data_IF_026935241870
#
_entry.id   IF_026935241870
#
_cell.length_a   1.000
_cell.length_b   1.000
_cell.length_c   1.000
_cell.angle_alpha   90.00
_cell.angle_beta   90.00
_cell.angle_gamma   90.00
#
_symmetry.space_group_name_H-M   'P 1'
#
loop_
_entity.id
_entity.type
_entity.pdbx_description
1 polymer ?
#
# COMPACT_ATOMS: atom_id res chain seq x y z
N UNK A 1 17.78 -7.84 -4.89
CA UNK A 1 17.82 -8.25 -3.13
C UNK A 1 18.43 -9.10 -2.57
N UNK A 2 18.39 -10.12 -2.92
CA UNK A 2 18.86 -11.19 -2.72
C UNK A 2 20.10 -11.52 -2.12
N UNK A 3 21.15 -10.63 -3.24
CA UNK A 3 22.67 -10.48 -3.28
C UNK A 3 22.97 -9.50 -2.07
N UNK A 4 22.32 -8.28 -1.64
CA UNK A 4 22.03 -7.62 -0.85
C UNK A 4 21.85 -8.00 0.23
N UNK A 5 20.83 -8.87 0.51
CA UNK A 5 19.86 -9.46 1.77
C UNK A 5 21.47 -10.36 2.12
N UNK A 6 21.53 -11.26 1.53
CA UNK A 6 21.89 -12.52 1.72
C UNK A 6 23.81 -11.83 1.68
N UNK A 7 24.05 -10.67 1.90
CA UNK A 7 25.45 -10.10 1.75
C UNK A 7 25.27 -9.37 3.45
N UNK A 8 24.06 -8.94 3.99
CA UNK A 8 23.87 -7.79 4.91
C UNK A 8 24.05 -6.75 4.82
N UNK A 9 23.89 -6.22 3.59
CA UNK A 9 23.90 -5.16 3.46
C UNK A 9 22.72 -3.93 3.16
N UNK A 10 22.14 -3.38 3.99
CA UNK A 10 20.89 -2.55 4.09
C UNK A 10 20.77 -2.04 2.73
N UNK A 11 19.09 -2.03 2.09
CA UNK A 11 19.26 -1.47 1.11
C UNK A 11 17.52 -1.04 1.44
N UNK A 12 17.17 0.18 0.23
CA UNK A 12 15.38 0.63 0.20
C UNK A 12 15.60 -0.15 -1.47
N UNK A 13 14.43 -0.34 -1.64
CA UNK A 13 13.08 -0.95 -2.68
C UNK A 13 12.01 -0.41 -3.15
N UNK A 14 11.75 -0.24 -4.18
CA UNK A 14 10.21 0.46 -4.83
C UNK A 14 10.14 -0.63 -6.03
N UNK A 15 9.24 -0.99 -6.39
CA UNK A 15 8.73 -2.02 -7.33
C UNK A 15 7.33 -1.93 -7.48
N UNK A 16 7.38 -1.55 -8.94
CA UNK A 16 5.82 -0.76 -9.58
C UNK A 16 5.11 -2.14 -9.67
N UNK A 17 3.57 -2.02 -10.02
CA UNK A 17 2.74 -3.27 -9.62
C UNK A 17 2.39 -3.54 -10.82
N UNK A 18 3.04 -3.54 -12.05
CA UNK A 18 3.46 -4.72 -13.26
C UNK A 18 5.03 -5.72 -12.81
N UNK A 19 5.73 -4.60 -11.74
CA UNK A 19 6.49 -5.96 -11.77
C UNK A 19 7.93 -5.18 -12.72
N UNK A 20 7.42 -4.63 -13.64
CA UNK A 20 8.43 -4.44 -14.80
C UNK A 20 9.82 -3.04 -14.22
N UNK A 21 9.11 -2.28 -13.47
CA UNK A 21 9.98 -0.68 -12.95
C UNK A 21 10.49 -1.45 -11.80
N UNK A 22 11.63 -1.61 -11.00
CA UNK A 22 11.79 -1.65 -9.90
C UNK A 22 13.08 -0.39 -9.71
N UNK A 23 13.22 -0.04 -8.45
CA UNK A 23 14.64 0.52 -8.40
C UNK A 23 15.17 -0.13 -6.47
N UNK A 24 15.90 -0.68 -6.73
CA UNK A 24 16.67 -1.15 -5.50
C UNK A 24 18.32 -0.74 -5.05
N UNK A 25 18.17 -0.45 -4.28
CA UNK A 25 19.64 0.76 -3.87
C UNK A 25 20.19 0.51 -2.49
N UNK A 26 21.27 0.25 -2.46
CA UNK A 26 21.95 -0.02 -0.99
C UNK A 26 21.96 1.19 -0.43
N UNK A 27 21.82 1.73 1.05
CA UNK A 27 21.07 2.83 1.45
C UNK A 27 21.96 4.17 1.45
N UNK A 28 23.46 3.37 1.60
CA UNK A 28 25.10 3.84 1.42
C UNK A 28 24.76 4.92 0.27
N UNK A 29 23.85 4.55 -0.97
CA UNK A 29 24.38 5.11 -2.45
C UNK A 29 23.04 5.87 -2.15
N UNK A 30 22.08 6.03 -1.70
CA UNK A 30 21.04 7.13 -1.76
C UNK A 30 21.11 8.24 -2.02
N UNK A 31 20.99 8.94 -2.65
CA UNK A 31 20.97 10.54 -2.98
C UNK A 31 20.34 11.57 -2.32
N UNK A 32 20.00 11.78 -0.84
CA UNK A 32 18.79 12.36 -0.60
C UNK A 32 18.59 13.69 -1.47
N UNK A 33 19.29 14.20 -2.11
CA UNK A 33 18.68 15.12 -3.30
C UNK A 33 17.76 15.04 -4.24
N UNK A 34 17.72 13.41 -4.58
CA UNK A 34 16.63 12.73 -5.51
C UNK A 34 15.99 11.89 -4.76
N UNK A 35 15.86 11.03 -3.89
CA UNK A 35 15.05 10.03 -3.14
C UNK A 35 15.39 9.84 -1.55
N UNK A 36 14.08 10.45 -0.76
CA UNK A 36 13.76 10.98 0.48
C UNK A 36 12.69 10.08 0.84
N UNK A 37 12.97 9.38 2.28
CA UNK A 37 12.44 8.44 2.94
C UNK A 37 12.43 8.18 4.32
N UNK A 38 11.12 8.20 4.50
CA UNK A 38 10.94 7.89 6.35
C UNK A 38 9.91 6.58 6.25
N UNK A 39 10.71 5.15 6.27
CA UNK A 39 10.06 3.72 6.86
C UNK A 39 9.90 3.30 8.18
N UNK A 40 8.80 3.66 8.62
CA UNK A 40 8.77 3.32 9.79
C UNK A 40 10.04 3.86 11.13
N UNK A 41 10.72 5.14 10.49
CA UNK A 41 11.34 5.45 11.35
C UNK A 41 13.10 5.48 10.90
N UNK A 42 13.21 4.49 9.97
CA UNK A 42 14.26 4.28 9.03
C UNK A 42 14.51 5.35 7.89
N UNK A 43 14.87 6.56 8.23
CA UNK A 43 14.58 7.50 7.27
C UNK A 43 16.18 8.12 6.78
N UNK A 44 16.70 8.79 6.07
CA UNK A 44 17.71 9.73 5.46
C UNK A 44 17.30 11.46 5.68
N UNK A 45 16.15 11.66 6.00
CA UNK A 45 16.01 12.98 6.50
C UNK A 45 15.54 13.25 7.70
N UNK A 46 15.94 14.73 8.39
CA UNK A 46 14.84 15.33 9.54
C UNK A 46 13.62 15.15 9.97
N UNK A 47 12.96 14.63 10.53
CA UNK A 47 11.62 15.20 10.88
C UNK A 47 11.14 16.34 10.47
N UNK A 48 10.61 17.09 9.92
CA UNK A 48 9.84 18.31 9.96
C UNK A 48 8.28 18.67 10.90
N UNK A 49 8.61 19.84 12.34
CA UNK A 49 7.72 19.60 13.26
C UNK A 49 7.01 21.01 12.57
N UNK A 50 7.37 21.66 11.90
CA UNK A 50 6.44 22.44 11.44
C UNK A 50 5.76 22.49 10.48
N UNK A 51 4.05 23.16 10.99
CA UNK A 51 3.38 23.66 9.63
C UNK A 51 3.64 23.92 8.94
N UNK A 52 2.93 23.58 7.34
CA UNK A 52 3.07 24.52 6.35
C UNK A 52 1.80 26.04 6.56
N UNK A 53 2.39 26.83 6.50
CA UNK A 53 2.06 28.29 6.51
C UNK A 53 1.51 29.07 6.00
N UNK A 54 2.11 28.57 4.38
CA UNK A 54 1.54 29.35 3.21
C UNK A 54 -0.59 29.11 3.32
N UNK A 55 -0.76 29.76 2.04
CA UNK A 55 -2.70 29.33 1.97
C UNK A 55 -1.79 28.10 0.82
N UNK A 56 -3.03 26.75 1.03
CA UNK A 56 -2.94 25.69 0.02
C UNK A 56 -3.65 25.89 -0.78
N UNK A 57 -3.48 25.86 -2.00
CA UNK A 57 -4.31 25.78 -2.97
C UNK A 57 -4.58 24.50 -3.69
N UNK A 58 -5.75 23.89 -3.75
CA UNK A 58 -6.07 22.45 -4.05
C UNK A 58 -7.12 22.34 -4.58
N UNK A 59 -6.94 22.03 -5.79
CA UNK A 59 -7.85 21.23 -7.29
C UNK A 59 -8.10 20.18 -7.71
N UNK A 60 -8.69 19.83 -8.07
CA UNK A 60 -8.80 18.40 -8.42
C UNK A 60 -9.98 18.00 -9.76
N UNK A 61 -10.03 17.48 -10.59
CA UNK A 61 -10.61 16.82 -11.33
C UNK A 61 -11.06 15.39 -11.68
N UNK A 62 -12.45 14.94 -10.99
CA UNK A 62 -12.89 14.08 -10.50
C UNK A 62 -13.16 13.12 -12.08
N UNK A 63 -13.03 11.91 -11.99
CA UNK A 63 -13.80 11.05 -13.41
C UNK A 63 -14.71 11.31 -13.15
N UNK A 64 -14.96 11.48 -15.03
CA UNK A 64 -16.64 11.55 -14.87
C UNK A 64 -17.31 10.24 -14.51
N UNK A 65 -18.70 10.35 -14.24
CA UNK A 65 -19.45 9.56 -14.18
C UNK A 65 -19.88 8.09 -15.19
N UNK A 66 -19.48 8.94 -16.24
CA UNK A 66 -19.84 8.12 -17.44
C UNK A 66 -18.61 6.70 -17.46
N UNK A 67 -17.22 7.66 -17.54
CA UNK A 67 -16.52 6.96 -17.89
C UNK A 67 -16.16 6.00 -16.63
N UNK A 68 -16.31 6.00 -15.10
CA UNK A 68 -16.67 5.50 -13.93
C UNK A 68 -17.19 4.50 -14.29
N UNK A 69 -18.88 4.17 -14.66
CA UNK A 69 -19.86 3.90 -14.75
C UNK A 69 -19.10 2.34 -16.18
N UNK A 70 -18.67 3.07 -16.95
CA UNK A 70 -17.85 2.17 -17.98
C UNK A 70 -16.90 1.07 -17.21
N UNK A 71 -16.23 1.68 -16.50
CA UNK A 71 -14.93 0.78 -15.79
C UNK A 71 -15.84 -0.28 -14.78
N UNK A 72 -16.67 0.41 -13.93
CA UNK A 72 -17.75 -0.26 -13.13
C UNK A 72 -18.33 -1.86 -13.44
N UNK A 73 -18.67 -1.41 -14.75
CA UNK A 73 -19.63 -2.59 -14.92
C UNK A 73 -18.93 -3.66 -15.64
N UNK A 74 -17.81 -3.15 -16.04
CA UNK A 74 -16.43 -4.21 -16.80
C UNK A 74 -16.44 -5.44 -15.59
N UNK A 75 -15.76 -4.61 -14.22
CA UNK A 75 -15.77 -5.57 -13.18
C UNK A 75 -16.53 -5.95 -12.60
N UNK A 76 -18.00 -5.04 -11.94
CA UNK A 76 -19.12 -5.83 -11.91
C UNK A 76 -19.82 -7.33 -13.42
N UNK A 77 -19.74 -7.42 -13.99
CA UNK A 77 -19.99 -8.07 -15.16
C UNK A 77 -19.09 -9.31 -14.59
N UNK A 78 -17.91 -8.93 -14.77
CA UNK A 78 -16.75 -10.21 -14.47
C UNK A 78 -16.66 -10.63 -13.11
N UNK A 79 -17.02 -9.72 -11.77
CA UNK A 79 -17.43 -10.84 -10.62
C UNK A 79 -18.75 -11.48 -10.48
N UNK A 80 -20.33 -10.72 -11.28
CA UNK A 80 -21.08 -11.64 -11.79
C UNK A 80 -21.01 -13.03 -11.79
N UNK A 81 -19.99 -13.26 -13.46
CA UNK A 81 -19.61 -14.14 -14.01
C UNK A 81 -18.50 -14.97 -13.11
N UNK A 82 -18.22 -15.00 -12.00
CA UNK A 82 -17.24 -15.78 -10.93
C UNK A 82 -15.97 -15.03 -11.66
N UNK A 83 -15.50 -14.58 -12.49
CA UNK A 83 -14.14 -14.33 -13.03
C UNK A 83 -13.31 -13.63 -11.67
N UNK A 84 -14.04 -12.73 -10.61
CA UNK A 84 -12.94 -12.63 -9.69
C UNK A 84 -14.12 -12.55 -8.41
N UNK A 85 -13.72 -12.60 -7.01
CA UNK A 85 -14.46 -12.18 -6.23
C UNK A 85 -14.37 -11.34 -5.19
N UNK A 86 -12.79 -10.43 -5.30
CA UNK A 86 -12.94 -9.13 -4.93
C UNK A 86 -11.91 -8.32 -6.35
N UNK A 87 -11.75 -7.20 -6.21
CA UNK A 87 -11.44 -6.53 -7.10
C UNK A 87 -10.95 -4.62 -6.95
N UNK A 88 -9.92 -4.36 -7.03
CA UNK A 88 -9.84 -3.21 -6.80
C UNK A 88 -9.74 -2.17 -7.69
N UNK A 89 -10.75 -1.84 -8.11
CA UNK A 89 -11.00 -0.67 -9.43
C UNK A 89 -10.31 0.85 -8.80
N UNK A 90 -9.44 1.56 -9.27
CA UNK A 90 -8.67 2.30 -9.20
C UNK A 90 -9.28 3.71 -10.24
N UNK A 91 -9.31 4.99 -10.34
CA UNK A 91 -9.13 6.19 -10.81
C UNK A 91 -8.07 7.30 -11.02
N UNK A 92 -7.73 7.80 -11.79
CA UNK A 92 -6.96 8.62 -12.21
C UNK A 92 -7.23 9.91 -12.13
N UNK A 93 -7.10 10.83 -10.77
CA UNK A 93 -7.23 12.14 -10.58
C UNK A 93 -6.48 13.07 -10.97
N UNK A 94 -6.77 14.11 -11.80
CA UNK A 94 -5.87 15.08 -12.02
C UNK A 94 -5.57 16.21 -10.93
N UNK A 95 -4.80 16.58 -10.54
CA UNK A 95 -4.76 17.92 -9.61
C UNK A 95 -3.91 18.89 -10.00
N UNK A 96 -4.19 19.76 -9.70
CA UNK A 96 -3.66 21.22 -9.47
C UNK A 96 -3.37 21.93 -8.55
N UNK A 97 -1.88 22.15 -7.66
CA UNK A 97 -1.87 22.32 -6.59
C UNK A 97 -0.50 23.61 -7.14
N UNK A 98 -0.10 24.68 -5.79
CA UNK A 98 1.00 25.33 -5.57
C UNK A 98 2.12 25.03 -4.79
N UNK A 99 1.18 23.52 -3.72
CA UNK A 99 2.75 22.56 -3.84
C UNK A 99 3.92 21.96 -4.56
N UNK A 100 5.13 21.86 -4.01
CA UNK A 100 5.85 21.12 -4.42
C UNK A 100 6.29 19.40 -4.21
N UNK A 101 6.09 18.58 -4.79
CA UNK A 101 6.17 17.17 -4.21
C UNK A 101 7.10 16.94 -3.17
N UNK A 102 8.08 17.85 -2.65
CA UNK A 102 8.94 17.79 -1.96
C UNK A 102 8.42 18.80 -0.39
N UNK A 103 7.59 19.61 -0.93
CA UNK A 103 6.53 19.98 0.13
C UNK A 103 5.54 19.21 0.86
N UNK A 104 4.54 18.75 -0.02
CA UNK A 104 4.00 17.66 -0.02
C UNK A 104 4.70 16.37 0.87
N UNK A 105 5.47 16.13 0.34
CA UNK A 105 6.73 14.96 1.21
C UNK A 105 6.82 15.76 3.05
N UNK A 106 7.45 16.82 2.75
CA UNK A 106 8.04 17.32 4.12
C UNK A 106 6.68 17.62 5.08
N UNK A 107 5.48 18.33 4.79
CA UNK A 107 4.92 18.40 5.43
C UNK A 107 3.38 17.14 6.05
N UNK A 108 3.26 15.98 5.24
CA UNK A 108 2.71 15.16 5.35
C UNK A 108 3.05 14.59 6.70
N UNK A 109 2.36 13.42 7.10
CA UNK A 109 2.29 12.31 8.47
C UNK A 109 2.03 11.11 7.79
N UNK A 110 2.97 10.27 8.03
CA UNK A 110 2.91 8.84 7.53
C UNK A 110 3.59 7.44 8.04
N UNK A 111 3.25 6.82 8.14
CA UNK A 111 4.28 5.24 8.91
C UNK A 111 5.17 4.88 7.66
N UNK A 112 4.69 5.53 6.52
CA UNK A 112 5.92 5.18 5.43
C UNK A 112 5.85 6.53 4.52
N UNK A 113 7.01 6.93 4.02
CA UNK A 113 6.99 8.29 3.11
C UNK A 113 8.03 8.10 2.12
N UNK A 114 7.66 8.83 1.24
CA UNK A 114 8.21 8.40 0.14
C UNK A 114 8.65 9.66 -1.02
N UNK A 115 9.19 10.03 -1.38
CA UNK A 115 9.49 11.23 -2.12
C UNK A 115 10.56 10.92 -3.21
N UNK A 116 10.40 10.90 -4.55
CA UNK A 116 11.49 10.74 -5.76
C UNK A 116 11.47 11.60 -6.93
N UNK A 117 11.86 12.22 -6.89
CA UNK A 117 12.40 13.97 -7.36
C UNK A 117 12.00 13.83 -8.57
N UNK A 118 10.49 14.81 -8.92
CA UNK A 118 10.61 14.91 -10.39
C UNK A 118 9.37 13.90 -10.80
N UNK A 119 9.50 13.12 -9.82
CA UNK A 119 8.30 11.44 -10.23
C UNK A 119 6.79 11.78 -9.29
N UNK A 120 7.41 11.36 -8.16
CA UNK A 120 6.35 11.05 -7.01
C UNK A 120 6.65 11.20 -6.07
N UNK A 121 5.69 11.33 -4.78
CA UNK A 121 5.49 11.47 -3.23
C UNK A 121 4.49 10.23 -2.92
N UNK A 122 4.68 9.40 -2.22
CA UNK A 122 3.70 8.14 -1.62
C UNK A 122 3.91 8.78 0.32
N UNK A 123 2.71 8.17 0.63
CA UNK A 123 2.71 8.54 2.26
C UNK A 123 1.76 7.03 2.67
N UNK A 124 1.78 6.36 2.72
CA UNK A 124 1.12 4.99 3.14
C UNK A 124 1.08 4.72 4.32
N UNK A 125 -0.36 4.50 5.07
CA UNK A 125 -0.26 3.81 6.01
C UNK A 125 -0.34 2.07 6.21
N UNK A 126 -0.30 1.62 5.10
CA UNK A 126 -0.78 0.01 4.73
C UNK A 126 0.20 -0.92 4.95
N UNK A 127 0.90 -1.52 5.88
CA UNK A 127 1.96 -2.51 5.36
C UNK A 127 1.70 -3.42 4.67
N UNK A 128 2.25 -3.41 3.96
CA UNK A 128 2.78 -4.98 2.90
C UNK A 128 3.14 -6.05 3.80
N UNK A 129 4.49 -6.41 3.98
CA UNK A 129 4.66 -7.03 4.90
C UNK A 129 6.10 -7.25 5.55
N UNK A 130 6.36 -7.55 6.84
CA UNK A 130 7.15 -7.74 7.71
C UNK A 130 7.97 -9.00 7.85
N UNK A 131 9.31 -8.54 7.70
CA UNK A 131 9.94 -10.13 8.34
C UNK A 131 11.16 -9.80 9.45
N UNK A 132 10.90 -10.19 10.17
CA UNK A 132 11.55 -10.52 11.88
C UNK A 132 11.47 -11.12 12.72
N UNK A 133 12.97 -12.45 12.81
CA UNK A 133 13.29 -13.27 13.61
C UNK A 133 12.94 -14.62 12.76
N UNK A 134 13.22 -14.63 11.55
CA UNK A 134 12.18 -15.61 10.48
C UNK A 134 10.72 -16.27 10.57
N UNK A 135 10.12 -14.85 10.90
CA UNK A 135 8.49 -14.65 10.55
C UNK A 135 8.24 -13.65 9.51
N UNK A 136 7.47 -13.91 8.61
CA UNK A 136 6.60 -13.03 7.91
C UNK A 136 5.01 -12.71 8.50
N UNK A 137 5.35 -11.28 8.51
CA UNK A 137 3.73 -11.04 9.05
C UNK A 137 2.97 -9.90 7.94
N UNK A 138 2.03 -9.85 8.29
CA UNK A 138 1.12 -9.30 7.45
C UNK A 138 -0.29 -8.53 7.98
N UNK A 139 -0.88 -7.16 7.76
CA UNK A 139 -1.83 -6.74 9.05
C UNK A 139 -2.92 -5.95 8.16
N UNK A 140 -3.42 -7.06 7.59
CA UNK A 140 -4.76 -6.65 6.45
C UNK A 140 -5.62 -5.44 7.48
N UNK A 141 -6.01 -4.37 6.64
CA UNK A 141 -7.28 -3.57 7.46
C UNK A 141 -8.32 -3.78 6.89
N UNK A 142 -9.56 -3.35 7.37
CA UNK A 142 -10.60 -3.12 6.60
C UNK A 142 -11.56 -2.74 7.64
N UNK A 143 -12.20 -1.87 7.13
CA UNK A 143 -13.62 -1.40 8.18
C UNK A 143 -13.32 -0.19 8.91
N UNK A 144 -13.24 0.96 8.96
CA UNK A 144 -13.17 2.37 9.54
C UNK A 144 -14.70 2.77 9.38
N UNK A 145 -14.76 3.14 11.25
CA UNK A 145 -15.56 4.21 11.37
C UNK A 145 -15.18 5.43 12.33
N UNK A 146 -16.10 6.60 12.50
CA UNK A 146 -15.50 7.57 13.45
C UNK A 146 -15.66 7.26 14.57
N UNK A 147 -14.75 7.17 15.64
CA UNK A 147 -14.74 7.29 17.00
C UNK A 147 -15.28 7.84 18.00
N UNK A 148 -15.87 9.13 17.52
CA UNK A 148 -16.84 10.10 18.09
C UNK A 148 -18.00 9.56 18.24
N UNK A 149 -18.67 9.06 17.46
CA UNK A 149 -20.08 8.02 16.97
C UNK A 149 -20.01 6.98 18.70
N UNK A 150 -21.26 7.35 19.68
CA UNK A 150 -21.67 6.35 20.21
C UNK A 150 -21.67 5.12 20.37
N UNK A 151 -20.77 3.93 20.99
CA UNK A 151 -20.62 2.59 20.69
C UNK A 151 -19.87 2.31 18.84
N UNK A 152 -19.22 3.47 18.94
CA UNK A 152 -18.49 3.19 17.83
C UNK A 152 -17.99 1.83 17.43
N UNK A 153 -17.21 1.85 17.85
CA UNK A 153 -15.97 0.60 18.41
C UNK A 153 -17.26 -1.01 17.77
N UNK A 154 -18.31 -1.30 18.90
CA UNK A 154 -19.04 -2.34 18.47
C UNK A 154 -19.93 -2.02 17.30
N UNK A 155 -20.31 -1.09 16.77
CA UNK A 155 -20.93 -0.51 15.42
C UNK A 155 -20.25 -1.40 14.29
N UNK A 156 -18.90 -1.03 14.44
CA UNK A 156 -17.88 -1.46 13.44
C UNK A 156 -17.65 -2.97 13.33
N UNK A 157 -17.90 -3.35 14.94
CA UNK A 157 -17.54 -4.89 14.61
C UNK A 157 -18.77 -5.42 14.44
N UNK A 158 -19.86 -5.28 14.74
CA UNK A 158 -21.02 -6.14 14.70
C UNK A 158 -21.72 -5.87 13.12
N UNK A 159 -20.94 -5.10 12.08
CA UNK A 159 -21.55 -4.69 10.96
C UNK A 159 -21.00 -6.41 9.79
N UNK A 160 -22.53 -6.97 8.87
CA UNK A 160 -21.83 -7.85 8.12
C UNK A 160 -21.16 -7.82 7.53
N UNK A 161 -21.79 -6.49 6.61
CA UNK A 161 -20.60 -6.04 5.50
C UNK A 161 -19.01 -6.17 6.00
N UNK A 162 -18.82 -5.22 6.53
CA UNK A 162 -17.60 -4.92 7.28
C UNK A 162 -16.78 -6.20 7.46
N UNK A 163 -17.42 -7.59 8.07
CA UNK A 163 -17.23 -8.88 8.76
C UNK A 163 -16.89 -9.73 7.33
N UNK A 164 -17.80 -9.50 6.35
CA UNK A 164 -17.43 -10.62 5.67
C UNK A 164 -15.97 -10.33 4.54
N UNK A 165 -16.30 -8.72 4.32
CA UNK A 165 -15.09 -7.76 3.83
C UNK A 165 -13.50 -8.69 4.46
N UNK A 166 -13.58 -8.62 5.23
CA UNK A 166 -12.37 -8.53 6.65
C UNK A 166 -11.99 -9.46 6.58
N UNK A 167 -13.00 -10.76 6.68
CA UNK A 167 -12.92 -12.33 6.58
C UNK A 167 -11.95 -12.82 5.13
N UNK A 168 -12.38 -11.96 3.59
CA UNK A 168 -12.14 -12.41 2.55
C UNK A 168 -10.52 -11.84 2.26
N UNK A 169 -10.58 -10.80 2.85
CA UNK A 169 -8.89 -9.91 2.93
C UNK A 169 -8.13 -10.73 3.55
N UNK A 170 -8.24 -11.87 4.56
CA UNK A 170 -7.69 -12.20 5.56
C UNK A 170 -7.19 -14.02 5.10
N UNK A 171 -8.43 -13.93 4.17
CA UNK A 171 -8.32 -15.41 3.70
C UNK A 171 -7.23 -14.89 2.63
N UNK A 172 -7.21 -14.45 1.39
CA UNK A 172 -6.29 -13.62 0.71
C UNK A 172 -5.11 -13.65 0.65
N UNK A 173 -4.74 -12.77 2.10
CA UNK A 173 -3.59 -12.39 2.64
C UNK A 173 -3.01 -13.87 3.58
N UNK A 174 -3.59 -15.11 3.76
CA UNK A 174 -3.13 -16.10 4.09
C UNK A 174 -2.81 -16.94 3.26
N UNK A 175 -3.73 -17.26 2.03
CA UNK A 175 -2.85 -17.78 1.21
C UNK A 175 -1.99 -17.21 0.23
N UNK A 176 -1.60 -16.04 -0.16
CA UNK A 176 -0.73 -15.49 -0.46
C UNK A 176 0.96 -16.06 0.44
N UNK A 177 0.38 -15.49 1.95
CA UNK A 177 1.96 -15.86 2.57
C UNK A 177 2.35 -17.66 2.60
N UNK A 178 1.42 -18.27 2.51
CA UNK A 178 1.20 -20.00 2.22
C UNK A 178 2.41 -20.07 1.02
N UNK A 179 2.73 -19.36 0.20
CA UNK A 179 3.15 -19.56 -1.20
C UNK A 179 4.63 -19.25 -0.32
N UNK A 180 5.17 -18.53 0.09
CA UNK A 180 6.29 -18.59 1.05
C UNK A 180 6.67 -18.76 2.10
N UNK A 181 5.80 -18.96 2.91
CA UNK A 181 6.05 -19.59 4.04
C UNK A 181 5.48 -21.08 4.50
N UNK A 182 5.75 -21.39 5.70
CA UNK A 182 5.23 -22.43 6.47
C UNK A 182 4.22 -21.92 7.65
N UNK A 183 3.63 -22.93 8.29
CA UNK A 183 3.27 -22.93 9.49
C UNK A 183 2.31 -21.54 9.44
N UNK A 184 1.36 -21.09 7.99
CA UNK A 184 0.37 -19.74 8.78
C UNK A 184 -0.89 -20.04 8.97
N UNK A 185 -0.98 -18.73 9.73
CA UNK A 185 -1.94 -18.56 11.12
C UNK A 185 -2.51 -17.38 10.79
N UNK A 186 -3.29 -17.27 11.75
CA UNK A 186 -4.08 -16.04 12.32
C UNK A 186 -3.52 -15.56 13.76
N UNK A 187 -2.92 -15.07 14.00
CA UNK A 187 -2.20 -14.43 15.49
C UNK A 187 -3.73 -13.67 15.92
N UNK A 188 -4.11 -12.43 15.30
CA UNK A 188 -4.62 -11.82 16.38
C UNK A 188 -6.07 -11.52 14.76
N UNK A 189 -7.06 -11.91 15.07
CA UNK A 189 -8.49 -11.63 13.93
C UNK A 189 -9.19 -10.57 14.48
N UNK A 190 -9.26 -9.59 13.32
CA UNK A 190 -10.34 -8.64 13.40
C UNK A 190 -10.52 -8.33 15.01
N UNK A 191 -9.64 -7.63 15.10
CA UNK A 191 -9.11 -6.30 16.36
C UNK A 191 -9.33 -4.90 15.89
N UNK A 192 -9.53 -4.39 17.00
CA UNK A 192 -10.13 -2.80 17.17
C UNK A 192 -8.82 -2.09 17.35
N UNK A 193 -8.12 -1.04 15.97
CA UNK A 193 -7.70 0.06 16.47
C UNK A 193 -8.13 1.30 16.71
N UNK A 194 -7.63 2.64 18.01
CA UNK A 194 -7.95 3.46 17.56
C UNK A 194 -7.08 4.35 16.60
N UNK A 195 -7.30 5.35 15.93
CA UNK A 195 -6.26 6.07 14.96
C UNK A 195 -6.81 7.12 15.08
N UNK A 196 -5.75 8.32 14.81
CA UNK A 196 -6.01 9.23 15.45
C UNK A 196 -5.42 10.29 13.83
N UNK A 197 -6.73 10.95 13.50
CA UNK A 197 -6.31 11.45 12.24
C UNK A 197 -6.69 13.47 12.30
N UNK A 198 -6.17 13.56 10.86
CA UNK A 198 -6.38 15.52 10.48
C UNK A 198 -7.68 15.75 11.06
N UNK A 199 -8.65 14.51 11.02
CA UNK A 199 -9.99 14.42 11.04
C UNK A 199 -10.88 14.30 12.20
N UNK A 200 -10.08 14.02 12.94
CA UNK A 200 -10.72 13.44 14.42
C UNK A 200 -9.88 11.85 14.38
N UNK A 201 -10.61 11.51 15.54
CA UNK A 201 -10.30 10.06 15.81
C UNK A 201 -11.18 8.97 14.95
N UNK A 202 -10.28 7.93 14.21
CA UNK A 202 -11.12 6.72 14.12
C UNK A 202 -10.87 5.49 14.93
N UNK A 203 -11.83 4.70 14.27
CA UNK A 203 -11.08 3.05 14.75
C UNK A 203 -11.47 2.16 14.07
N UNK A 204 -10.52 1.41 13.42
CA UNK A 204 -10.13 0.77 12.30
C UNK A 204 -10.09 -0.59 12.78
N UNK A 205 -10.65 -1.62 12.02
CA UNK A 205 -10.37 -3.20 11.91
C UNK A 205 -9.15 -3.50 11.52
N UNK A 206 -8.36 -4.47 11.88
CA UNK A 206 -6.87 -5.11 11.99
C UNK A 206 -6.79 -6.54 12.10
N UNK A 207 -6.29 -7.53 11.42
CA UNK A 207 -6.02 -8.90 11.53
C UNK A 207 -4.36 -9.30 11.82
N UNK A 208 -3.99 -9.71 12.25
CA UNK A 208 -2.60 -9.98 12.41
C UNK A 208 -2.44 -11.46 11.76
N UNK A 209 -1.49 -12.01 10.77
CA UNK A 209 -0.99 -12.63 9.71
C UNK A 209 0.15 -13.53 10.35
N UNK A 210 0.62 -14.87 10.88
CA UNK A 210 2.01 -14.53 10.50
C UNK A 210 2.53 -15.90 9.46
N UNK A 211 3.42 -15.97 9.49
CA UNK A 211 4.07 -17.45 8.88
C UNK A 211 5.57 -17.70 9.06
N UNK A 212 5.99 -18.89 8.65
CA UNK A 212 7.10 -19.34 9.43
C UNK A 212 7.91 -19.21 7.64
N UNK A 213 9.32 -18.42 7.69
CA UNK A 213 10.38 -18.51 6.46
C UNK A 213 11.17 -19.60 7.09
N UNK A 214 11.65 -20.35 5.66
CA UNK A 214 13.01 -21.12 5.50
C UNK A 214 14.19 -20.29 6.00
N UNK A 215 15.30 -21.21 6.75
CA UNK A 215 16.02 -20.87 7.92
C UNK A 215 17.04 -19.88 6.71
N UNK A 216 17.19 -20.32 5.15
CA UNK A 216 18.13 -19.89 4.14
C UNK A 216 17.17 -18.18 3.85
N UNK A 217 16.17 -17.94 4.28
CA UNK A 217 15.44 -16.76 3.59
C UNK A 217 16.03 -15.58 3.73
N UNK A 218 17.09 -15.04 4.32
CA UNK A 218 17.83 -14.15 3.82
C UNK A 218 18.78 -13.90 2.42
N UNK A 219 18.90 -15.22 2.14
CA UNK A 219 19.07 -14.92 0.73
C UNK A 219 18.37 -15.25 -0.53
N UNK A 220 17.49 -15.27 0.00
CA UNK A 220 16.05 -15.21 -0.99
C UNK A 220 14.81 -14.27 -0.57
N UNK A 221 15.18 -12.87 -0.13
CA UNK A 221 14.29 -11.89 -0.08
C UNK A 221 13.44 -11.54 -1.33
N UNK A 222 14.52 -11.38 -2.14
CA UNK A 222 13.75 -11.09 -3.51
C UNK A 222 12.63 -11.68 -4.10
N UNK A 223 13.04 -13.01 -4.17
CA UNK A 223 12.16 -13.96 -4.50
C UNK A 223 11.05 -14.21 -3.40
N UNK A 224 11.01 -14.22 -2.56
CA UNK A 224 9.98 -13.78 -1.45
C UNK A 224 9.14 -12.75 -1.94
N UNK A 225 9.57 -11.63 -2.20
CA UNK A 225 8.89 -10.14 -2.27
C UNK A 225 8.54 -10.44 -4.02
N UNK A 226 8.85 -10.87 -4.64
CA UNK A 226 8.06 -10.90 -5.84
C UNK A 226 7.25 -11.96 -6.22
N UNK A 227 7.23 -13.01 -5.03
CA UNK A 227 6.36 -14.06 -5.48
C UNK A 227 4.90 -13.79 -4.89
N UNK A 228 4.46 -12.77 -3.77
CA UNK A 228 4.07 -12.12 -2.89
C UNK A 228 3.18 -11.02 -3.88
N UNK A 229 4.26 -10.37 -4.97
CA UNK A 229 3.43 -9.37 -5.99
C UNK A 229 2.35 -10.01 -6.96
N UNK A 230 1.34 -9.10 -7.48
CA UNK A 230 1.38 -7.57 -6.68
C UNK A 230 0.37 -8.04 -5.74
N UNK A 231 0.37 -6.95 -4.65
CA UNK A 231 -0.45 -7.41 -2.83
C UNK A 231 -1.69 -7.47 -3.74
N UNK A 232 -2.52 -8.58 -2.86
CA UNK A 232 -3.29 -9.01 -2.86
C UNK A 232 -4.90 -7.63 -2.62
N UNK A 233 -4.33 -6.89 -1.12
CA UNK A 233 -5.35 -6.15 -0.95
C UNK A 233 -5.33 -4.90 -1.53
N UNK A 234 -4.62 -4.86 -2.47
CA UNK A 234 -4.98 -3.64 -3.76
C UNK A 234 -4.86 -3.90 -5.22
N UNK A 235 -5.38 -5.08 -5.60
CA UNK A 235 -5.58 -6.12 -6.95
C UNK A 235 -6.91 -7.09 -6.39
N UNK A 236 -7.15 -7.33 -5.79
CA UNK A 236 -8.36 -8.79 -5.64
C UNK A 236 -7.66 -10.18 -5.46
N UNK A 237 -8.95 -11.35 -6.00
CA UNK A 237 -9.01 -12.40 -5.68
C UNK A 237 -9.38 -12.72 -6.73
N UNK A 238 -9.17 -13.85 -7.88
CA UNK A 238 -7.91 -14.35 -7.88
C UNK A 238 -7.19 -13.64 -8.55
N UNK A 239 -5.82 -13.47 -7.81
CA UNK A 239 -5.46 -12.36 -8.74
C UNK A 239 -4.93 -12.00 -9.93
N UNK A 240 -4.40 -13.15 -11.13
CA UNK A 240 -4.40 -13.63 -12.30
C UNK A 240 -5.15 -12.71 -12.93
N UNK A 241 -6.57 -13.51 -12.58
CA UNK A 241 -7.62 -12.91 -13.70
C UNK A 241 -8.29 -11.57 -13.03
N UNK A 242 -7.84 -10.84 -11.97
CA UNK A 242 -8.57 -9.84 -11.06
C UNK A 242 -7.43 -9.09 -12.10
N UNK A 243 -5.59 -9.06 -12.17
CA UNK A 243 -5.46 -8.36 -13.12
C UNK A 243 -5.54 -7.91 -14.17
N UNK A 244 -6.15 -8.70 -15.01
CA UNK A 244 -6.59 -8.28 -16.55
C UNK A 244 -8.00 -7.88 -16.76
N UNK A 245 -9.25 -8.07 -15.03
CA UNK A 245 -10.04 -7.47 -15.29
C UNK A 245 -10.11 -5.82 -14.92
N UNK A 246 -8.79 -5.42 -14.48
CA UNK A 246 -8.37 -3.97 -13.81
C UNK A 246 -7.53 -3.41 -14.95
N UNK A 247 -7.04 -4.39 -16.02
CA UNK A 247 -6.56 -3.93 -17.14
C UNK A 247 -7.38 -3.35 -18.16
N UNK A 248 -8.68 -4.16 -18.41
CA UNK A 248 -9.82 -4.22 -19.25
C UNK A 248 -10.40 -2.78 -18.50
N UNK A 249 -10.31 -2.52 -17.43
CA UNK A 249 -11.58 -1.56 -16.71
C UNK A 249 -10.69 0.12 -16.38
N UNK A 250 -9.63 0.03 -16.23
CA UNK A 250 -8.64 0.81 -15.85
C UNK A 250 -8.26 1.82 -17.47
N UNK A 251 -8.56 2.69 -17.66
CA UNK A 251 -7.95 3.17 -19.04
C UNK A 251 -6.40 4.09 -19.05
N UNK A 252 -5.30 3.42 -17.78
CA UNK A 252 -4.42 4.16 -17.31
C UNK A 252 -3.24 3.18 -16.71
N UNK A 253 -1.90 3.18 -17.22
CA UNK A 253 -0.77 2.30 -16.18
C UNK A 253 -0.67 2.78 -14.94
N UNK A 254 -1.24 2.13 -13.65
CA UNK A 254 -0.72 2.23 -12.35
C UNK A 254 0.48 2.68 -12.45
N UNK A 255 1.60 2.20 -12.99
CA UNK A 255 3.38 2.37 -12.53
C UNK A 255 3.70 1.77 -11.23
N UNK A 256 4.03 2.99 -10.53
CA UNK A 256 4.30 2.88 -9.07
C UNK A 256 3.18 3.03 -8.21
N UNK A 257 2.08 3.37 -8.57
CA UNK A 257 0.65 3.42 -7.85
C UNK A 257 0.14 1.81 -7.33
N UNK A 258 0.10 1.64 -6.14
CA UNK A 258 -0.47 0.30 -5.70
C UNK A 258 0.74 -0.70 -5.98
N UNK A 259 2.48 -0.20 -6.20
CA UNK A 259 3.18 -0.82 -6.18
C UNK A 259 4.05 -1.34 -4.57
N UNK A 260 5.33 -1.35 -4.13
CA UNK A 260 5.81 -1.48 -3.24
C UNK A 260 6.49 -0.84 -2.96
N UNK A 261 7.20 -0.35 -1.32
CA UNK A 261 8.16 0.13 -1.11
C UNK A 261 8.50 -0.32 0.16
N UNK A 262 9.97 -0.70 0.54
CA UNK A 262 10.66 -1.18 1.91
C UNK A 262 11.70 -0.77 2.21
N UNK A 263 12.41 -1.07 3.24
CA UNK A 263 13.98 -1.14 3.29
C UNK A 263 13.78 -2.77 3.92
N UNK A 264 15.19 -3.29 3.80
CA UNK A 264 15.92 -4.40 4.21
C UNK A 264 17.13 -4.42 4.51
N UNK A 265 17.65 -4.27 6.21
CA UNK A 265 18.53 -4.71 6.38
C UNK A 265 19.38 -6.34 6.42
N UNK A 266 19.21 -6.87 5.93
CA UNK A 266 19.58 -8.17 5.20
C UNK A 266 19.10 -9.28 6.06
N UNK A 267 18.52 -9.17 7.22
CA UNK A 267 17.68 -10.02 8.45
C UNK A 267 16.10 -9.79 8.41
N UNK A 268 15.65 -8.22 8.90
CA UNK A 268 14.50 -7.27 9.20
C UNK A 268 13.83 -7.03 7.72
N UNK A 269 12.64 -6.90 7.69
CA UNK A 269 11.95 -6.31 6.21
C UNK A 269 10.82 -5.36 6.89
N UNK A 270 10.91 -4.08 6.25
CA UNK A 270 9.92 -3.48 6.65
C UNK A 270 9.26 -2.75 5.52
N UNK A 271 8.00 -3.10 4.75
CA UNK A 271 7.30 -2.75 3.63
C UNK A 271 6.29 -2.15 3.66
N UNK A 272 5.89 -1.19 2.54
CA UNK A 272 4.34 -0.73 2.58
C UNK A 272 3.65 -0.72 0.69
N UNK A 273 2.12 -1.10 0.81
CA UNK A 273 2.02 -0.90 -0.23
C UNK A 273 1.73 0.47 -0.68
N UNK A 274 2.12 1.01 -2.06
CA UNK A 274 2.26 2.16 -2.48
C UNK A 274 1.28 3.60 -2.96
N UNK A 275 0.35 3.37 -1.53
CA UNK A 275 -1.53 4.33 -1.81
C UNK A 275 -1.11 5.45 -1.23
N UNK A 276 -1.99 6.18 -1.27
CA UNK A 276 -1.82 7.67 -1.08
C UNK A 276 -0.73 8.40 -1.56
N UNK A 277 -0.51 8.58 -2.91
CA UNK A 277 -0.08 8.42 -4.20
C UNK A 277 -0.16 9.51 -5.33
N UNK A 278 1.52 10.78 -5.09
CA UNK A 278 0.81 11.22 -5.70
C UNK A 278 1.84 11.56 -7.06
N UNK A 279 1.47 11.81 -8.51
CA UNK A 279 3.19 11.47 -9.07
C UNK A 279 2.86 12.80 -9.97
N UNK A 280 3.80 13.43 -10.71
CA UNK A 280 4.01 13.49 -11.95
C UNK A 280 3.34 13.27 -13.12
N UNK A 281 2.93 13.70 -13.90
CA UNK A 281 2.40 13.20 -15.20
C UNK A 281 2.57 14.34 -15.89
N UNK A 282 3.12 14.14 -17.35
CA UNK A 282 3.77 15.16 -18.36
C UNK A 282 2.70 16.79 -18.71
N UNK A 283 1.35 16.67 -17.78
CA UNK A 283 0.71 17.62 -17.87
C UNK A 283 0.19 18.08 -16.42
N UNK A 284 0.11 17.50 -15.36
CA UNK A 284 -0.70 17.48 -14.09
C UNK A 284 0.06 16.87 -13.10
N UNK A 285 0.00 17.10 -11.60
CA UNK A 285 -0.35 15.73 -10.68
C UNK A 285 -1.17 15.14 -10.55
N UNK A 286 -0.82 13.67 -10.55
CA UNK A 286 -2.64 13.09 -10.10
C UNK A 286 -2.77 12.19 -9.38
N UNK A 287 -3.76 12.15 -8.32
CA UNK A 287 -4.19 11.18 -6.93
C UNK A 287 -4.79 10.27 -7.52
N UNK A 288 -4.53 8.86 -7.70
CA UNK A 288 -5.22 7.90 -7.67
C UNK A 288 -6.05 7.56 -6.00
N UNK A 289 -7.38 7.52 -6.15
CA UNK A 289 -7.85 6.92 -5.12
C UNK A 289 -9.35 6.75 -5.12
N UNK A 290 -10.03 5.78 -5.79
CA UNK A 290 -11.64 5.63 -4.78
C UNK A 290 -11.22 4.18 -4.71
N UNK A 291 -11.68 3.77 -3.69
CA UNK A 291 -12.28 2.77 -2.95
C UNK A 291 -13.47 2.26 -2.84
N UNK A 292 -14.06 1.06 -3.48
CA UNK A 292 -15.69 1.21 -3.53
C UNK A 292 -15.50 -0.45 -2.13
#
# INVERSE_FOLDING_TARGET
>A
MNELAGSRKPFLFIIDYKQQCSLIEEISRIDSTRCRYNFNGVKNVDTVTESYSGRIDWNFVPMSLTDYRQAFEIVKRNILAGNSYLANLTCKVPVSTNLTLEDVFRYSKALYRLWLKDKLVCFSPEIFVRIEDGEIKSFPMKGTIDATLPNAEKLLMDDPKETAEHATIVDLIRNDLSMVAEQVRVVRYRYCDRLETNKGPIFQTSSEICGVLPNDYPSHIGDIIFRLLPAGSITGAPKSKTMDIIEEAENYERGFYTGIMGYCDGRTLDSAVMIRFLAVSYTHLTLPTIRL
#
